data_IF_927350502923
#
_entry.id   IF_927350502923
#
_cell.length_a   1.000
_cell.length_b   1.000
_cell.length_c   1.000
_cell.angle_alpha   90.00
_cell.angle_beta   90.00
_cell.angle_gamma   90.00
#
_symmetry.space_group_name_H-M   'P 1'
#
loop_
_entity.id
_entity.type
_entity.pdbx_description
1 polymer ?
#
# COMPACT_ATOMS: atom_id res chain seq x y z
N UNK A 1 13.92 20.36 9.24
CA UNK A 1 13.40 19.49 10.31
C UNK A 1 13.83 18.23 9.94
N UNK A 2 14.86 17.60 10.95
CA UNK A 2 15.42 16.52 11.17
C UNK A 2 14.20 14.59 11.37
N UNK A 3 14.52 14.07 10.26
CA UNK A 3 13.75 12.92 10.38
C UNK A 3 14.34 12.13 11.76
N UNK A 4 13.86 11.65 12.89
CA UNK A 4 14.33 11.34 13.73
C UNK A 4 14.37 9.38 13.31
N UNK A 5 15.14 8.81 13.86
CA UNK A 5 15.33 7.50 13.39
C UNK A 5 14.24 6.40 13.93
N UNK A 6 13.34 6.86 14.37
CA UNK A 6 12.26 6.31 15.30
C UNK A 6 10.98 6.26 14.59
N UNK A 7 10.84 7.25 13.99
CA UNK A 7 9.55 7.71 13.22
C UNK A 7 10.29 7.59 11.52
N UNK A 8 11.30 6.89 10.86
CA UNK A 8 11.93 6.06 9.66
C UNK A 8 11.50 4.34 10.37
N UNK A 9 11.54 3.87 11.54
CA UNK A 9 11.48 2.35 11.95
C UNK A 9 10.29 2.15 11.91
N UNK A 10 9.18 3.29 11.95
CA UNK A 10 7.75 2.89 12.36
C UNK A 10 7.32 2.74 11.30
N UNK A 11 7.36 3.60 10.12
CA UNK A 11 7.08 3.95 8.67
C UNK A 11 5.97 4.94 8.79
N UNK A 12 6.63 6.17 9.80
CA UNK A 12 5.90 7.17 10.05
C UNK A 12 6.44 8.73 8.83
N UNK A 13 6.09 8.24 7.82
CA UNK A 13 7.08 8.99 6.90
C UNK A 13 5.59 10.60 7.07
N UNK A 14 4.67 10.21 7.63
CA UNK A 14 3.61 11.55 7.70
C UNK A 14 3.64 12.96 8.61
N UNK A 15 3.78 13.84 8.28
CA UNK A 15 3.93 15.36 8.87
C UNK A 15 3.39 15.35 10.40
N UNK A 16 1.91 14.91 10.42
CA UNK A 16 0.97 15.05 11.62
C UNK A 16 0.67 14.25 11.83
N UNK A 17 1.49 13.19 11.49
CA UNK A 17 1.13 11.76 12.44
C UNK A 17 2.98 11.42 13.61
N UNK A 18 3.62 12.88 13.07
CA UNK A 18 4.82 12.14 13.98
C UNK A 18 4.64 12.21 15.16
N UNK A 19 5.50 10.52 16.10
CA UNK A 19 4.98 10.35 17.21
C UNK A 19 3.87 9.78 17.85
N UNK A 20 2.37 9.64 16.86
CA UNK A 20 1.56 8.51 16.53
C UNK A 20 1.48 7.54 16.43
N UNK A 21 1.39 6.58 16.87
CA UNK A 21 0.99 5.06 16.34
C UNK A 21 0.05 5.03 15.63
N UNK A 22 -0.21 4.37 14.64
CA UNK A 22 -1.46 3.85 14.07
C UNK A 22 -2.52 3.50 14.77
N UNK A 23 -3.78 3.03 15.08
CA UNK A 23 -3.76 2.08 15.75
C UNK A 23 -4.10 0.37 15.21
N UNK A 24 -3.90 -0.59 16.34
CA UNK A 24 -3.96 -1.79 16.01
C UNK A 24 -3.95 -2.74 14.70
N UNK A 25 -2.11 -2.00 14.80
CA UNK A 25 -1.91 -2.59 13.69
C UNK A 25 -1.55 -2.11 12.35
N UNK A 26 -2.90 -1.23 12.39
CA UNK A 26 -2.76 -0.63 10.87
C UNK A 26 -1.42 0.39 10.51
N UNK A 27 -1.15 0.67 9.48
CA UNK A 27 -0.44 1.84 9.01
C UNK A 27 -1.03 2.87 8.39
N UNK A 28 -0.41 3.84 8.48
CA UNK A 28 -0.59 5.39 7.80
C UNK A 28 -0.71 5.53 6.41
N UNK A 29 -1.69 5.76 5.82
CA UNK A 29 -1.39 6.21 4.20
C UNK A 29 -0.64 7.76 4.15
N UNK A 30 0.37 7.38 3.82
CA UNK A 30 1.37 8.33 3.11
C UNK A 30 0.76 9.49 2.15
N UNK A 31 -0.29 9.59 1.82
CA UNK A 31 -1.34 10.74 0.76
C UNK A 31 -2.20 11.44 1.69
N UNK A 32 -2.64 10.23 2.61
CA UNK A 32 -4.26 10.92 3.29
C UNK A 32 -4.27 10.95 4.79
N UNK A 33 -2.95 10.53 5.52
CA UNK A 33 -2.80 10.45 6.40
C UNK A 33 -4.43 9.83 7.37
N UNK A 34 -5.43 8.57 7.32
CA UNK A 34 -5.77 8.00 7.31
C UNK A 34 -4.94 6.61 7.96
N UNK A 35 -5.88 6.34 8.84
CA UNK A 35 -4.90 4.43 9.28
C UNK A 35 -5.58 3.75 8.44
N UNK A 36 -5.04 2.45 7.78
CA UNK A 36 -4.91 1.57 7.12
C UNK A 36 -4.80 0.70 7.69
N UNK A 37 -5.86 -0.72 7.68
CA UNK A 37 -5.33 -2.14 7.97
C UNK A 37 -3.94 -2.56 6.88
N UNK A 38 -2.81 -3.24 7.57
CA UNK A 38 -1.67 -3.64 6.97
C UNK A 38 -1.93 -4.65 6.05
N UNK A 39 -3.50 -5.06 5.58
CA UNK A 39 -3.64 -6.18 4.57
C UNK A 39 -3.55 -5.82 3.11
N UNK A 40 -3.00 -6.41 2.26
CA UNK A 40 -2.95 -6.27 0.92
C UNK A 40 -4.38 -5.59 0.26
N UNK A 41 -5.62 -6.13 1.25
CA UNK A 41 -7.05 -5.95 0.11
C UNK A 41 -7.54 -4.85 0.48
N UNK A 42 -7.05 -4.23 2.23
CA UNK A 42 -7.24 -2.98 2.65
C UNK A 42 -6.71 -2.00 2.13
N UNK A 43 -5.14 -2.00 1.47
CA UNK A 43 -4.82 -0.82 1.05
C UNK A 43 -5.06 -0.58 -0.64
N UNK A 44 -5.12 -2.09 -1.40
CA UNK A 44 -5.98 -2.07 -2.40
C UNK A 44 -7.45 -0.99 -2.56
N UNK A 45 -8.55 -1.40 -1.61
CA UNK A 45 -9.76 -0.57 -1.56
C UNK A 45 -9.47 0.97 -1.17
N UNK A 46 -8.47 0.93 -0.38
CA UNK A 46 -8.37 2.56 0.16
C UNK A 46 -7.33 3.12 -1.05
N UNK A 47 -6.65 2.77 -1.63
CA UNK A 47 -5.98 3.51 -2.75
C UNK A 47 -7.21 3.43 -4.07
N UNK A 48 -7.85 2.96 -4.31
CA UNK A 48 -8.90 2.83 -5.49
C UNK A 48 -9.86 3.70 -4.90
N UNK A 49 -10.92 3.50 -3.70
CA UNK A 49 -11.85 3.68 -3.59
C UNK A 49 -11.91 5.06 -2.43
N UNK A 50 -11.19 4.75 -1.30
CA UNK A 50 -11.35 5.58 -0.06
C UNK A 50 -10.98 6.94 0.25
N UNK A 51 -9.44 6.68 -0.99
CA UNK A 51 -8.06 7.83 -0.76
C UNK A 51 -8.36 8.82 -1.47
N UNK A 52 -8.99 9.73 -0.26
CA UNK A 52 -9.41 11.40 -0.75
C UNK A 52 -7.98 12.05 -1.52
N UNK A 53 -7.19 11.92 -1.18
CA UNK A 53 -6.01 12.30 -1.40
C UNK A 53 -5.17 11.30 -2.15
N UNK A 54 -5.77 10.76 -3.37
CA UNK A 54 -5.10 9.85 -4.43
C UNK A 54 -5.03 10.49 -6.00
N UNK A 55 -4.09 11.10 -5.95
CA UNK A 55 -4.50 11.87 -7.77
C UNK A 55 -4.28 10.80 -8.84
N UNK A 56 -4.19 9.96 -8.48
CA UNK A 56 -4.09 8.38 -9.93
C UNK A 56 -5.46 7.86 -9.03
N UNK A 57 -6.73 8.39 -8.38
CA UNK A 57 -7.58 7.49 -8.32
C UNK A 57 -8.88 7.84 -9.88
N UNK A 58 -8.58 8.87 -9.71
CA UNK A 58 -9.42 9.11 -11.23
C UNK A 58 -8.71 9.01 -12.72
N UNK A 59 -7.17 8.21 -12.56
CA UNK A 59 -6.06 8.22 -13.53
C UNK A 59 -7.10 6.35 -14.91
N UNK A 60 -6.14 6.41 -15.68
CA UNK A 60 -6.43 5.37 -16.39
C UNK A 60 -6.05 4.14 -15.63
N UNK A 61 -7.22 2.78 -15.66
CA UNK A 61 -6.53 1.27 -15.20
C UNK A 61 -5.44 1.38 -14.76
N UNK A 62 -4.17 1.37 -14.76
CA UNK A 62 -3.17 0.68 -14.59
C UNK A 62 -3.54 -1.24 -14.84
N UNK A 63 -3.39 -1.41 -15.70
CA UNK A 63 -3.55 -2.96 -16.25
C UNK A 63 -2.48 -3.59 -15.80
N UNK A 64 -2.63 -4.56 -14.62
CA UNK A 64 -1.67 -5.33 -13.92
C UNK A 64 -1.07 -6.45 -14.77
N UNK A 65 -0.14 -5.99 -14.96
CA UNK A 65 0.51 -6.82 -16.46
C UNK A 65 -0.04 -8.44 -16.09
N UNK A 66 -0.60 -9.07 -16.72
CA UNK A 66 -0.70 -10.60 -16.28
C UNK A 66 0.62 -11.67 -15.54
N UNK A 67 0.25 -11.98 -14.49
CA UNK A 67 1.40 -12.76 -13.91
C UNK A 67 1.73 -13.77 -14.98
N UNK A 68 3.08 -14.38 -15.09
CA UNK A 68 3.57 -15.07 -15.75
C UNK A 68 2.76 -16.56 -16.07
N UNK A 69 2.11 -16.76 -16.91
CA UNK A 69 1.27 -17.93 -16.84
C UNK A 69 2.20 -19.45 -16.72
N UNK A 70 1.96 -20.04 -15.36
CA UNK A 70 2.38 -21.02 -14.98
C UNK A 70 1.93 -22.01 -15.71
N UNK A 71 1.96 -22.10 -17.00
CA UNK A 71 1.92 -23.20 -17.92
C UNK A 71 2.59 -24.62 -18.05
N UNK A 72 1.79 -25.27 -17.38
CA UNK A 72 1.31 -27.01 -17.75
C UNK A 72 2.42 -27.74 -16.99
N UNK A 73 2.16 -28.88 -16.32
CA UNK A 73 3.42 -29.98 -16.03
C UNK A 73 2.68 -30.83 -16.75
N UNK A 74 3.38 -30.79 -18.48
CA UNK A 74 3.53 -32.22 -19.06
C UNK A 74 4.38 -32.17 -19.88
N UNK A 75 5.80 -32.57 -19.99
CA UNK A 75 6.36 -33.42 -21.37
C UNK A 75 6.61 -34.26 -20.54
N UNK A 76 5.88 -35.79 -20.30
CA UNK A 76 6.37 -37.36 -20.49
C UNK A 76 6.27 -36.93 -21.89
N UNK A 77 6.92 -38.15 -22.21
CA UNK A 77 7.80 -38.21 -23.95
C UNK A 77 9.32 -37.59 -24.03
N UNK A 78 10.38 -38.93 -23.82
CA UNK A 78 10.61 -40.17 -24.09
C UNK A 78 11.68 -40.66 -23.46
#
# INVERSE_FOLDING_TARGET
>A
MAVDAVDNGNGVGHPMCRGRPPPGGALWCSLCAVAVNNAKEAWKTHLTENCYNNPRRSGPEMELDPKPDETNPEKSVR
#
